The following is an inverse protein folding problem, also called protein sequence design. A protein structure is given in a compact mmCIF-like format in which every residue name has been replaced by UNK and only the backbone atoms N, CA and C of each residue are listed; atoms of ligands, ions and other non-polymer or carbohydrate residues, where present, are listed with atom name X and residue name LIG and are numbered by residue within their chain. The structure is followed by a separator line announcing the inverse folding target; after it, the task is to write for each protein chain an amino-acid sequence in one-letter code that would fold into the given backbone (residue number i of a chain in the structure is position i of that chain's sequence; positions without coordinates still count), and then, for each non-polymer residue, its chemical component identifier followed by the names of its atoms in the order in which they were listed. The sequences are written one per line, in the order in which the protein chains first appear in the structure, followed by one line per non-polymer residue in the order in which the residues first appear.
data_IF_872201854296
#
_entry.id   IF_872201854296
#
_cell.length_a   1.000
_cell.length_b   1.000
_cell.length_c   1.000
_cell.angle_alpha   90.00
_cell.angle_beta   90.00
_cell.angle_gamma   90.00
#
_symmetry.space_group_name_H-M   'P 1'
#
loop_
_entity.id
_entity.type
_entity.pdbx_description
1 polymer ?
#
# COMPACT_ATOMS: atom_id res chain seq x y z
N UNK A 1 7.84 -4.25 7.30
CA UNK A 1 8.74 -3.10 7.34
C UNK A 1 10.49 -3.49 7.13
N UNK A 2 11.26 -4.00 7.99
CA UNK A 2 12.58 -4.64 8.19
C UNK A 2 12.65 -5.45 6.35
N UNK A 3 12.19 -6.49 6.33
CA UNK A 3 11.55 -7.46 5.57
C UNK A 3 11.53 -6.75 3.70
N UNK A 4 10.72 -6.06 4.04
CA UNK A 4 10.35 -4.92 2.66
C UNK A 4 11.28 -3.97 2.18
N UNK A 5 12.28 -3.27 3.39
CA UNK A 5 13.75 -2.85 3.09
C UNK A 5 14.66 -3.71 2.28
N UNK A 6 14.76 -5.02 3.46
CA UNK A 6 16.14 -5.72 2.65
C UNK A 6 15.80 -6.23 1.56
N UNK A 7 14.69 -6.52 1.13
CA UNK A 7 14.31 -6.91 -0.18
C UNK A 7 14.55 -5.94 -1.37
N UNK A 8 14.11 -4.36 -0.93
CA UNK A 8 14.32 -3.73 -2.42
C UNK A 8 15.76 -3.20 -2.01
N UNK A 9 16.54 -3.37 -1.00
CA UNK A 9 18.04 -3.18 -1.20
C UNK A 9 18.59 -4.53 -2.33
N UNK A 10 18.16 -5.97 -1.50
CA UNK A 10 19.13 -6.80 -2.38
C UNK A 10 18.30 -6.84 -3.89
N UNK A 11 17.14 -6.35 -4.36
CA UNK A 11 16.32 -6.26 -5.64
C UNK A 11 17.44 -5.27 -6.64
N UNK A 12 17.56 -3.97 -5.54
CA UNK A 12 18.72 -3.05 -6.35
C UNK A 12 19.51 -3.20 -6.30
N UNK A 13 20.66 -3.99 -5.90
CA UNK A 13 22.01 -4.63 -6.12
C UNK A 13 21.99 -5.19 -6.75
N UNK A 14 20.97 -6.28 -7.15
CA UNK A 14 21.05 -7.41 -8.20
C UNK A 14 20.99 -6.59 -9.78
N UNK A 15 19.61 -5.81 -9.60
CA UNK A 15 19.46 -4.39 -10.62
C UNK A 15 20.56 -4.44 -11.42
N UNK A 16 21.46 -3.49 -9.91
CA UNK A 16 22.66 -2.88 -10.63
C UNK A 16 23.78 -3.60 -11.26
N UNK A 17 24.10 -4.95 -10.45
CA UNK A 17 25.08 -5.91 -11.20
C UNK A 17 24.56 -6.49 -12.58
N UNK A 18 23.11 -6.68 -12.83
CA UNK A 18 22.48 -7.76 -14.28
C UNK A 18 22.48 -6.30 -15.09
N UNK A 19 22.45 -4.84 -15.04
CA UNK A 19 22.62 -3.60 -15.91
C UNK A 19 24.00 -3.45 -16.35
N UNK A 20 24.86 -3.93 -15.70
CA UNK A 20 26.38 -3.83 -16.16
C UNK A 20 27.24 -5.63 -16.26
N UNK A 21 26.22 -6.63 -16.33
CA UNK A 21 26.94 -8.09 -17.05
C UNK A 21 26.75 -8.11 -18.64
N UNK A 22 27.96 -8.56 -18.95
CA UNK A 22 27.75 -9.24 -20.20
C UNK A 22 27.03 -9.57 -20.81
N UNK A 23 26.05 -8.94 -22.04
CA UNK A 23 24.76 -8.70 -22.47
C UNK A 23 24.14 -7.60 -22.63
N UNK A 24 24.44 -6.76 -21.31
CA UNK A 24 23.32 -5.25 -21.56
C UNK A 24 24.25 -4.85 -22.17
N UNK A 25 23.60 -3.30 -22.92
CA UNK A 25 24.07 -2.45 -23.66
C UNK A 25 24.60 -1.28 -22.34
N UNK A 26 25.98 -1.00 -22.11
CA UNK A 26 26.37 -0.01 -21.70
C UNK A 26 25.99 1.24 -21.65
N UNK A 27 24.62 2.11 -21.46
CA UNK A 27 24.19 3.15 -21.78
C UNK A 27 24.25 3.64 -20.36
N UNK A 28 24.28 4.76 -20.07
CA UNK A 28 24.65 5.61 -19.17
C UNK A 28 22.97 5.57 -18.30
N UNK A 29 22.15 5.26 -19.02
CA UNK A 29 20.60 5.54 -18.28
C UNK A 29 20.33 3.84 -17.77
N UNK A 30 21.10 3.10 -17.88
CA UNK A 30 21.24 1.39 -16.87
C UNK A 30 21.76 2.00 -15.56
N UNK A 31 22.95 3.06 -15.42
CA UNK A 31 23.44 2.82 -13.83
C UNK A 31 22.50 3.87 -13.09
N UNK A 32 21.40 4.75 -13.77
CA UNK A 32 20.60 5.57 -12.65
C UNK A 32 19.21 4.79 -12.64
N UNK A 33 19.00 3.57 -13.40
CA UNK A 33 17.38 3.24 -13.38
C UNK A 33 17.82 1.94 -12.11
N UNK A 34 18.47 1.09 -11.54
CA UNK A 34 18.23 0.76 -10.34
C UNK A 34 17.66 1.89 -9.08
N UNK A 35 17.97 2.92 -9.05
CA UNK A 35 17.65 4.13 -8.14
C UNK A 35 15.97 4.17 -8.22
N UNK A 36 15.44 3.75 -9.42
CA UNK A 36 13.88 3.77 -9.57
C UNK A 36 13.39 2.95 -8.30
N UNK A 37 13.87 1.40 -8.14
CA UNK A 37 13.51 0.80 -6.76
C UNK A 37 13.67 1.43 -5.62
N UNK A 38 14.62 2.59 -5.66
CA UNK A 38 14.09 2.95 -4.15
C UNK A 38 13.35 3.84 -4.05
N UNK A 39 13.26 4.45 -5.36
CA UNK A 39 11.63 5.51 -5.58
C UNK A 39 10.23 4.56 -5.18
N UNK A 40 10.59 3.49 -5.63
CA UNK A 40 8.91 2.41 -5.86
C UNK A 40 9.26 2.04 -3.94
N UNK A 41 10.04 1.92 -3.37
CA UNK A 41 10.02 1.49 -2.00
C UNK A 41 9.80 2.68 -0.61
N UNK A 42 9.99 3.72 -1.51
CA UNK A 42 9.41 5.21 -0.75
C UNK A 42 8.02 5.42 -1.05
N UNK A 43 7.94 5.20 -2.13
CA UNK A 43 6.47 5.40 -2.55
C UNK A 43 5.22 4.16 -1.72
N UNK A 44 5.91 2.77 -1.14
CA UNK A 44 5.08 1.66 -0.46
C UNK A 44 5.33 1.71 0.49
N UNK A 45 6.34 2.55 1.31
CA UNK A 45 6.82 2.50 2.43
C UNK A 45 6.60 3.77 3.29
N UNK A 46 6.65 4.58 2.56
CA UNK A 46 6.16 6.10 2.67
C UNK A 46 7.77 6.96 3.38
N UNK A 47 8.05 8.24 3.26
CA UNK A 47 9.27 8.88 3.52
C UNK A 47 9.26 8.02 5.21
N UNK A 48 10.70 7.84 6.01
CA UNK A 48 10.49 7.30 7.22
C UNK A 48 10.55 8.52 8.11
N UNK A 49 9.54 8.58 9.27
CA UNK A 49 9.78 9.85 10.00
C UNK A 49 8.59 10.08 9.68
N UNK A 50 7.97 10.39 8.51
CA UNK A 50 5.86 11.22 8.32
C UNK A 50 5.30 10.11 9.12
N UNK A 51 4.35 10.76 9.52
CA UNK A 51 3.11 10.01 9.77
C UNK A 51 2.57 9.56 8.54
N UNK A 52 2.13 9.64 7.68
CA UNK A 52 2.40 8.94 6.75
C UNK A 52 2.70 7.35 6.41
N UNK A 53 4.20 7.27 6.71
CA UNK A 53 4.94 5.92 6.79
C UNK A 53 4.47 5.33 7.89
N UNK A 54 3.94 5.57 9.31
CA UNK A 54 3.30 5.51 10.56
C UNK A 54 2.15 5.12 10.29
N UNK A 55 1.53 5.43 9.66
CA UNK A 55 -0.16 4.29 8.94
C UNK A 55 0.03 3.60 8.22
N UNK A 56 0.91 3.55 7.63
CA UNK A 56 1.01 2.65 6.44
C UNK A 56 1.82 1.05 7.31
N UNK A 57 2.80 1.47 8.04
CA UNK A 57 3.44 0.32 8.37
C UNK A 57 2.23 -0.18 9.53
N UNK A 58 0.87 0.78 10.07
CA UNK A 58 0.11 0.28 11.14
C UNK A 58 -0.81 -0.71 10.22
N UNK A 59 -1.04 -0.27 9.35
CA UNK A 59 -2.35 -0.93 8.23
C UNK A 59 -1.30 -2.34 7.52
N UNK A 60 -0.36 -2.44 7.45
CA UNK A 60 0.26 -3.34 7.06
C UNK A 60 0.45 -4.23 8.22
N UNK A 61 0.58 -4.10 9.36
CA UNK A 61 0.36 -4.89 10.54
C UNK A 61 -1.05 -5.77 11.08
N UNK A 62 -1.48 -4.43 11.15
CA UNK A 62 -3.45 -4.90 11.44
C UNK A 62 -4.45 -3.73 10.33
N UNK A 63 -5.34 -5.03 10.05
CA UNK A 63 -6.17 -3.96 9.86
C UNK A 63 -7.19 -3.05 10.07
N UNK A 64 -7.36 -3.85 11.83
CA UNK A 64 -8.00 -2.97 13.10
C UNK A 64 -7.12 -1.64 13.25
N UNK A 65 -6.04 -1.36 12.16
CA UNK A 65 -5.52 0.33 12.24
C UNK A 65 -5.88 1.11 12.00
N UNK A 66 -7.11 0.82 11.00
CA UNK A 66 -7.93 1.50 10.02
C UNK A 66 -9.58 1.60 9.98
N UNK A 67 -9.88 0.38 10.58
CA UNK A 67 -11.29 -0.09 11.07
C UNK A 67 -11.47 0.13 11.85
N UNK A 68 -11.89 1.46 12.29
CA UNK A 68 -11.86 2.20 13.42
C UNK A 68 -13.48 2.48 13.64
N UNK A 69 -14.75 2.09 13.20
CA UNK A 69 -15.97 2.60 13.30
C UNK A 69 -16.74 2.27 14.24
N UNK A 70 -16.24 0.73 15.37
CA UNK A 70 -17.20 0.64 16.29
C UNK A 70 -16.27 1.75 17.03
N UNK A 71 -14.88 1.65 17.30
CA UNK A 71 -14.40 2.98 18.55
C UNK A 71 -14.95 4.29 18.11
N UNK A 72 -15.47 4.57 16.93
CA UNK A 72 -15.47 5.94 16.32
C UNK A 72 -16.64 6.26 17.45
N UNK A 73 -17.95 4.98 17.08
CA UNK A 73 -18.79 5.11 17.67
C UNK A 73 -18.92 4.95 18.94
N UNK A 74 -18.30 4.10 19.64
CA UNK A 74 -18.32 4.39 21.25
C UNK A 74 -17.30 5.47 22.04
N UNK A 75 -16.72 6.21 20.94
CA UNK A 75 -16.28 7.47 21.72
C UNK A 75 -17.16 8.61 21.29
N UNK A 76 -17.82 8.57 20.21
CA UNK A 76 -18.79 9.73 20.19
C UNK A 76 -20.46 9.50 20.94
N UNK A 77 -20.20 8.19 21.54
CA UNK A 77 -21.33 8.33 22.42
C UNK A 77 -21.22 8.19 24.09
N UNK A 78 -19.53 7.83 24.20
CA UNK A 78 -19.41 7.73 25.57
C UNK A 78 -20.03 9.56 26.67
N UNK A 79 -20.86 8.95 27.52
CA UNK A 79 -21.21 9.76 28.50
C UNK A 79 -22.64 10.99 27.75
N UNK A 80 -23.50 9.95 26.76
CA UNK A 80 -24.30 10.49 25.98
C UNK A 80 -25.58 9.56 26.99
N UNK A 81 -26.64 9.69 26.75
CA UNK A 81 -27.47 8.99 27.64
C UNK A 81 -28.15 7.66 26.48
N UNK A 82 -27.19 6.34 26.45
CA UNK A 82 -27.64 5.28 25.42
C UNK A 82 -29.24 4.63 25.60
N UNK A 83 -29.93 5.50 25.94
CA UNK A 83 -31.94 5.00 25.50
C UNK A 83 -32.45 4.93 24.46
N UNK A 84 -32.06 5.45 23.39
CA UNK A 84 -32.81 5.31 22.33
C UNK A 84 -32.36 3.93 21.80
N UNK A 85 -33.89 3.45 21.19
CA UNK A 85 -33.40 2.14 20.25
C UNK A 85 -33.03 2.45 18.94
N UNK A 86 -32.84 3.80 18.42
CA UNK A 86 -31.97 4.37 17.48
C UNK A 86 -30.87 4.58 17.85
N UNK A 87 -30.16 4.38 19.20
CA UNK A 87 -28.77 4.38 19.15
C UNK A 87 -28.45 2.63 18.87
N UNK A 88 -29.15 2.19 19.83
CA UNK A 88 -29.20 0.47 19.40
C UNK A 88 -29.09 0.02 18.24
N UNK A 89 -30.00 0.47 17.30
CA UNK A 89 -30.35 0.50 15.65
C UNK A 89 -28.65 0.48 15.03
N UNK A 90 -28.25 2.19 15.51
CA UNK A 90 -26.88 2.14 15.16
C UNK A 90 -25.71 1.81 15.23
N UNK A 91 -25.71 1.15 16.62
CA UNK A 91 -24.54 0.45 17.05
C UNK A 91 -24.47 -0.95 16.26
N UNK A 92 -25.85 -1.66 16.03
CA UNK A 92 -26.10 -3.20 15.15
C UNK A 92 -25.47 -2.84 13.43
N UNK A 93 -26.28 -1.63 13.37
CA UNK A 93 -25.35 -1.29 11.76
C UNK A 93 -24.08 -1.04 11.63
N UNK A 94 -23.33 -0.22 12.83
CA UNK A 94 -21.90 0.05 12.71
C UNK A 94 -21.64 -1.03 12.66
N UNK A 95 -21.57 -1.82 13.64
CA UNK A 95 -20.75 -3.10 13.51
C UNK A 95 -21.29 -4.52 12.51
N UNK A 96 -22.18 -4.22 11.75
CA UNK A 96 -22.31 -5.10 10.71
C UNK A 96 -21.17 -4.75 9.19
N UNK A 97 -21.48 -3.41 9.48
CA UNK A 97 -20.71 -2.32 8.60
C UNK A 97 -18.70 -2.94 8.89
N UNK A 98 -18.48 -3.05 10.01
CA UNK A 98 -17.32 -3.53 10.23
C UNK A 98 -16.73 -4.41 9.66
N UNK A 99 -17.98 -5.52 10.18
CA UNK A 99 -17.53 -7.11 9.92
C UNK A 99 -17.55 -6.93 8.46
N UNK A 100 -18.62 -6.37 7.48
CA UNK A 100 -18.40 -6.67 6.14
C UNK A 100 -17.28 -5.90 5.43
N UNK A 101 -16.64 -5.24 6.27
CA UNK A 101 -15.78 -4.18 5.64
C UNK A 101 -14.29 -5.17 5.72
N UNK A 102 -14.47 -6.19 6.61
CA UNK A 102 -13.25 -6.77 6.96
C UNK A 102 -12.68 -7.52 6.39
N UNK A 103 -13.29 -8.27 5.49
CA UNK A 103 -13.09 -9.22 4.55
C UNK A 103 -11.95 -8.59 3.59
N UNK A 104 -12.70 -7.27 2.46
CA UNK A 104 -12.33 -6.89 1.37
C UNK A 104 -10.95 -5.46 1.71
N UNK A 105 -11.24 -5.34 3.29
CA UNK A 105 -10.17 -4.75 3.83
C UNK A 105 -8.11 -5.86 4.07
N UNK A 106 -8.88 -6.59 4.68
CA UNK A 106 -7.96 -7.63 4.58
C UNK A 106 -7.31 -8.50 3.15
N UNK A 107 -7.92 -8.40 2.38
CA UNK A 107 -7.94 -8.87 0.63
C UNK A 107 -7.23 -7.51 -0.18
N UNK A 108 -7.63 -6.29 0.41
CA UNK A 108 -6.31 -5.38 -0.20
C UNK A 108 -5.08 -5.20 0.66
N UNK A 109 -5.19 -5.15 1.72
CA UNK A 109 -3.55 -5.42 2.43
C UNK A 109 -3.07 -6.70 2.18
N UNK A 110 -3.20 -7.63 1.55
CA UNK A 110 -2.89 -9.12 0.79
C UNK A 110 -2.27 -8.70 -0.46
N UNK A 111 -3.29 -7.78 -1.69
CA UNK A 111 -2.79 -6.97 -2.49
C UNK A 111 -2.01 -5.93 -2.27
N UNK A 112 -1.73 -5.20 -1.62
CA UNK A 112 -1.32 -3.92 -1.53
C UNK A 112 0.62 -4.94 -1.20
N UNK A 113 0.58 -5.87 0.06
CA UNK A 113 1.41 -6.38 -0.09
C UNK A 113 2.45 -7.21 -1.43
N UNK A 114 1.36 -7.95 -1.52
CA UNK A 114 1.52 -8.62 -2.99
C UNK A 114 2.36 -7.78 -3.83
N UNK A 115 1.84 -6.83 -3.92
CA UNK A 115 2.22 -5.54 -4.86
C UNK A 115 3.84 -4.92 -4.69
N UNK A 116 3.60 -4.72 -3.39
CA UNK A 116 4.97 -4.24 -2.73
C UNK A 116 6.27 -5.13 -3.13
N UNK A 117 5.97 -6.43 -3.03
CA UNK A 117 7.15 -7.87 -3.61
C UNK A 117 7.11 -7.81 -5.20
N UNK A 118 5.82 -7.56 -5.87
CA UNK A 118 5.66 -7.83 -7.31
C UNK A 118 6.77 -6.93 -8.21
N UNK A 119 6.33 -5.51 -7.89
CA UNK A 119 6.79 -4.56 -8.17
C UNK A 119 8.33 -4.80 -8.99
N UNK A 120 9.37 -4.91 -7.58
CA UNK A 120 11.05 -5.69 -8.38
C UNK A 120 11.47 -6.36 -9.44
N UNK A 121 9.87 -7.33 -9.08
CA UNK A 121 10.45 -8.77 -10.16
C UNK A 121 10.34 -8.25 -11.44
N UNK A 122 9.37 -7.09 -11.98
CA UNK A 122 9.55 -6.38 -13.07
C UNK A 122 10.94 -6.32 -14.06
N UNK A 123 11.75 -5.34 -13.27
CA UNK A 123 13.05 -5.32 -14.03
C UNK A 123 13.48 -6.36 -13.63
N UNK A 124 13.88 -6.90 -12.69
CA UNK A 124 14.57 -8.08 -12.39
C UNK A 124 14.51 -9.51 -13.54
N UNK A 125 13.23 -9.59 -14.24
CA UNK A 125 12.76 -11.25 -14.94
C UNK A 125 13.05 -10.37 -16.33
N UNK A 126 13.04 -8.88 -16.52
CA UNK A 126 13.65 -8.45 -17.66
C UNK A 126 15.46 -8.81 -17.76
N UNK A 127 16.07 -8.21 -16.73
CA UNK A 127 17.42 -8.60 -16.61
C UNK A 127 17.76 -9.37 -17.21
N UNK A 128 17.76 -10.36 -16.42
CA UNK A 128 17.91 -11.97 -15.82
C UNK A 128 17.78 -12.63 -17.29
N UNK A 129 16.11 -11.85 -17.71
CA UNK A 129 16.22 -12.55 -19.08
C UNK A 129 17.45 -12.57 -20.45
N UNK A 130 17.44 -11.04 -20.25
CA UNK A 130 18.40 -10.95 -21.37
C UNK A 130 20.06 -11.42 -20.84
N UNK A 131 20.32 -11.30 -19.89
CA UNK A 131 21.55 -12.68 -19.29
C UNK A 131 21.64 -13.65 -19.28
N UNK A 132 20.42 -14.27 -19.66
CA UNK A 132 20.43 -15.74 -19.84
C UNK A 132 20.54 -15.87 -21.43
N UNK A 133 19.63 -15.22 -22.26
CA UNK A 133 19.59 -15.27 -23.78
C UNK A 133 20.84 -14.42 -24.32
N UNK A 134 21.71 -13.84 -23.63
CA UNK A 134 23.12 -13.31 -24.12
C UNK A 134 23.03 -12.10 -25.03
N UNK A 135 21.61 -11.54 -25.02
CA UNK A 135 20.74 -10.21 -25.87
C UNK A 135 20.53 -9.39 -25.37
N UNK A 136 21.11 -8.29 -25.97
CA UNK A 136 20.98 -7.17 -25.60
C UNK A 136 19.68 -7.17 -25.16
N UNK A 137 19.15 -6.17 -24.00
CA UNK A 137 18.31 -5.29 -23.69
C UNK A 137 17.98 -4.42 -24.26
N UNK A 138 16.90 -3.81 -25.24
CA UNK A 138 16.46 -3.14 -25.96
C UNK A 138 16.40 -1.59 -24.65
N UNK A 139 16.71 -0.64 -24.97
CA UNK A 139 16.67 0.35 -23.75
C UNK A 139 15.28 0.49 -23.60
N UNK A 140 14.50 0.42 -24.57
CA UNK A 140 12.49 0.28 -24.48
C UNK A 140 12.19 -0.60 -23.25
N UNK A 141 12.49 -2.06 -23.93
CA UNK A 141 12.04 -3.11 -23.04
C UNK A 141 12.19 -2.97 -21.64
N UNK A 142 13.67 -2.43 -21.26
CA UNK A 142 14.15 -2.21 -20.25
C UNK A 142 13.80 -1.02 -19.52
N UNK A 143 13.23 0.28 -20.17
CA UNK A 143 12.38 1.36 -19.33
C UNK A 143 11.35 0.97 -19.09
N UNK A 144 10.39 0.11 -20.03
CA UNK A 144 8.87 -0.03 -20.06
C UNK A 144 8.95 -1.33 -18.60
N UNK A 145 9.73 -1.86 -17.84
CA UNK A 145 10.05 -2.78 -16.69
C UNK A 145 10.10 -2.17 -15.79
N UNK A 146 10.54 -0.98 -15.81
CA UNK A 146 10.78 -0.48 -14.56
C UNK A 146 9.54 0.67 -14.24
N UNK A 147 8.85 1.42 -15.58
CA UNK A 147 7.86 2.27 -15.76
C UNK A 147 6.06 0.68 -14.95
N UNK A 148 6.31 -0.09 -15.61
CA UNK A 148 5.77 -0.99 -15.06
C UNK A 148 5.66 -1.86 -13.51
N UNK A 149 6.51 -1.50 -12.81
CA UNK A 149 7.45 -1.40 -11.80
C UNK A 149 6.32 -0.37 -10.70
N UNK A 150 6.88 0.86 -11.17
CA UNK A 150 6.22 2.27 -10.86
C UNK A 150 5.07 2.11 -10.60
N UNK A 151 4.15 1.85 -11.90
CA UNK A 151 2.58 2.22 -11.77
C UNK A 151 1.99 0.66 -11.01
N UNK A 152 2.29 -0.15 -10.22
CA UNK A 152 1.57 -0.91 -9.62
C UNK A 152 1.75 -0.70 -8.52
N UNK A 153 3.56 0.19 -7.54
CA UNK A 153 2.85 0.53 -6.67
C UNK A 153 2.60 1.99 -6.43
N UNK A 154 2.54 2.49 -7.28
CA UNK A 154 1.69 3.98 -7.09
C UNK A 154 0.11 3.59 -7.37
N UNK A 155 -0.36 2.58 -8.00
CA UNK A 155 -1.84 1.86 -8.12
C UNK A 155 -2.25 1.04 -6.44
N UNK A 156 -1.18 0.68 -5.85
CA UNK A 156 -1.81 -0.17 -4.57
C UNK A 156 -1.68 1.12 -3.82
N UNK A 157 -0.55 2.11 -3.89
CA UNK A 157 -0.63 3.49 -3.35
C UNK A 157 -2.27 3.99 -3.43
N UNK A 158 -2.83 4.40 -4.24
CA UNK A 158 -3.80 5.22 -4.40
C UNK A 158 -4.89 4.05 -4.09
N UNK A 159 -5.12 3.08 -3.93
CA UNK A 159 -5.79 1.75 -3.72
C UNK A 159 -6.13 1.73 -1.93
N UNK A 160 -4.51 2.16 -1.07
CA UNK A 160 -4.93 2.34 -0.13
C UNK A 160 -5.26 4.20 0.68
N UNK A 161 -4.95 4.85 -0.16
CA UNK A 161 -5.49 6.28 0.21
C UNK A 161 -7.10 6.13 -0.12
N UNK A 162 -7.74 5.74 -1.17
CA UNK A 162 -9.16 5.72 -1.24
C UNK A 162 -9.31 4.91 -0.23
N UNK A 163 -9.65 3.50 0.42
CA UNK A 163 -9.73 3.04 1.51
C UNK A 163 -9.47 3.64 2.92
N UNK A 164 -8.68 4.42 2.88
CA UNK A 164 -8.54 5.34 4.36
C UNK A 164 -9.44 6.67 4.26
N UNK A 165 -9.34 7.06 3.03
CA UNK A 165 -10.45 7.74 2.67
C UNK A 165 -12.10 7.48 2.65
N UNK A 166 -12.46 6.67 2.37
CA UNK A 166 -13.74 5.48 2.58
C UNK A 166 -13.98 5.38 4.32
N UNK A 167 -12.99 4.93 4.82
CA UNK A 167 -13.12 5.04 6.10
C UNK A 167 -13.75 6.05 7.30
N UNK A 168 -12.66 7.16 6.42
CA UNK A 168 -12.72 8.56 7.84
C UNK A 168 -14.25 9.34 6.98
N UNK A 169 -14.51 8.85 5.78
CA UNK A 169 -16.05 9.63 5.56
C UNK A 169 -17.03 8.76 6.53
N UNK A 170 -17.05 7.32 6.16
CA UNK A 170 -17.91 6.59 7.21
C UNK A 170 -17.92 6.96 8.72
N UNK A 171 -16.31 7.20 9.23
CA UNK A 171 -16.64 7.82 10.98
C UNK A 171 -17.01 9.23 11.13
N UNK A 172 -16.72 10.24 9.79
CA UNK A 172 -17.40 11.18 10.04
C UNK A 172 -19.51 11.23 9.78
N UNK A 173 -19.31 10.10 9.02
CA UNK A 173 -20.80 10.13 8.65
C UNK A 173 -21.84 9.16 10.03
N UNK A 174 -20.75 8.13 10.89
CA UNK A 174 -21.42 8.21 11.89
C UNK A 174 -21.63 8.68 13.16
N UNK A 175 -20.17 9.66 12.92
CA UNK A 175 -20.47 11.08 14.12
C UNK A 175 -21.57 11.84 14.10
N UNK A 176 -21.95 12.35 13.11
CA UNK A 176 -23.38 12.50 12.44
C UNK A 176 -24.52 12.48 12.92
N UNK A 177 -24.39 10.68 12.49
CA UNK A 177 -25.99 10.46 12.91
C UNK A 177 -25.63 10.04 14.50
N UNK A 178 -24.83 10.00 15.33
CA UNK A 178 -24.81 9.52 16.62
C UNK A 178 -25.56 11.57 17.53
N UNK A 179 -24.59 13.03 17.00
CA UNK A 179 -24.87 13.78 16.90
C UNK A 179 -26.94 14.24 16.65
N UNK A 180 -27.00 14.26 15.55
CA UNK A 180 -28.50 14.04 14.78
C UNK A 180 -29.41 13.49 16.18
N UNK A 181 -29.24 11.96 16.53
CA UNK A 181 -30.14 11.28 17.40
C UNK A 181 -29.90 11.74 18.94
N UNK A 182 -28.70 12.40 19.28
CA UNK A 182 -28.77 13.28 20.23
C UNK A 182 -29.13 14.17 21.07
N UNK A 183 -29.48 15.44 19.82
CA UNK A 183 -30.20 16.03 19.75
C UNK A 183 -32.03 16.24 19.85
#
# INVERSE_FOLDING_TARGET
MKKVTVYYMASAGILFVLNFSKGAYFHPVFFFLPFLIIVDYLIVSGIPGRSYSIRISAFLRNIQSILTLRRTFDESTKGKIIDSENLRNLEKVVSSLEEKLKKPSELQRKLYIFSAYAAPLFPLAVMLSSVIVQRRVEIVAGLFSYVASLIIVLLSRKAFSNLEKTIEKLNEEIRKAVDDITQ
#
